data_IF_047098112682
#
_entry.id   IF_047098112682
#
_cell.length_a   1.000
_cell.length_b   1.000
_cell.length_c   1.000
_cell.angle_alpha   90.00
_cell.angle_beta   90.00
_cell.angle_gamma   90.00
#
_symmetry.space_group_name_H-M   'P 1'
#
loop_
_entity.id
_entity.type
_entity.pdbx_description
1 polymer ?
#
# COMPACT_ATOMS: atom_id res chain seq x y z
N UNK A 1 24.40 17.01 -23.34
CA UNK A 1 23.93 18.44 -22.50
C UNK A 1 25.69 18.10 -21.84
N UNK A 2 26.09 19.79 -22.13
CA UNK A 2 27.40 20.31 -21.30
C UNK A 2 27.47 19.81 -19.95
N UNK A 3 26.21 19.56 -19.03
CA UNK A 3 26.37 19.43 -17.55
C UNK A 3 26.73 18.34 -17.15
N UNK A 4 26.64 16.93 -18.33
CA UNK A 4 26.55 15.36 -17.74
C UNK A 4 28.65 15.04 -18.42
N UNK A 5 28.89 15.92 -19.15
CA UNK A 5 30.22 16.07 -19.80
C UNK A 5 31.19 17.00 -19.20
N UNK A 6 30.72 18.07 -18.79
CA UNK A 6 31.88 19.19 -17.96
C UNK A 6 31.67 19.34 -16.97
N UNK A 7 30.07 19.13 -16.52
CA UNK A 7 29.73 19.92 -15.01
C UNK A 7 29.46 21.32 -15.51
N UNK A 8 29.47 22.13 -16.47
CA UNK A 8 29.39 23.31 -16.89
C UNK A 8 27.66 23.49 -17.40
N UNK A 9 27.44 24.66 -17.04
CA UNK A 9 26.35 24.96 -18.06
C UNK A 9 26.56 26.80 -18.55
N UNK A 10 26.14 26.94 -19.78
CA UNK A 10 27.17 27.91 -20.24
C UNK A 10 28.53 28.12 -19.88
N UNK A 11 28.89 29.19 -19.43
CA UNK A 11 30.29 29.86 -18.98
C UNK A 11 30.62 28.95 -17.28
N UNK A 12 29.36 28.92 -16.65
CA UNK A 12 29.13 28.48 -14.95
C UNK A 12 29.80 27.35 -15.14
N UNK A 13 30.73 27.20 -14.01
CA UNK A 13 30.92 25.65 -13.59
C UNK A 13 30.09 25.15 -12.65
N UNK A 14 29.63 23.74 -12.45
CA UNK A 14 28.80 23.37 -11.06
C UNK A 14 29.45 23.75 -9.70
N UNK A 15 29.32 23.95 -8.81
CA UNK A 15 29.92 24.29 -7.71
C UNK A 15 30.55 22.67 -7.22
N UNK A 16 31.82 22.18 -7.00
CA UNK A 16 32.47 21.34 -6.60
C UNK A 16 31.66 20.51 -5.36
N UNK A 17 31.16 19.20 -6.03
CA UNK A 17 30.52 17.80 -4.97
C UNK A 17 29.52 18.11 -5.56
N UNK A 18 28.99 18.32 -6.85
CA UNK A 18 27.76 18.56 -7.27
C UNK A 18 27.82 17.03 -8.11
N UNK A 19 26.69 16.66 -8.09
CA UNK A 19 26.20 15.35 -8.62
C UNK A 19 24.98 15.52 -9.58
N UNK A 20 24.78 14.84 -10.62
CA UNK A 20 23.97 15.26 -12.08
C UNK A 20 22.93 13.86 -11.70
N UNK A 21 21.41 13.89 -11.63
CA UNK A 21 20.50 12.74 -11.43
C UNK A 21 19.50 13.56 -12.21
N UNK A 22 19.28 12.29 -13.58
CA UNK A 22 18.07 12.53 -14.04
C UNK A 22 17.04 11.58 -14.29
N UNK A 23 16.09 11.88 -14.19
CA UNK A 23 14.79 10.89 -13.97
C UNK A 23 13.89 10.87 -15.46
N UNK A 24 14.04 9.63 -16.36
CA UNK A 24 13.35 9.62 -17.49
C UNK A 24 12.40 8.43 -17.31
N UNK A 25 11.21 8.59 -18.13
CA UNK A 25 9.98 7.20 -18.31
C UNK A 25 10.41 6.87 -18.88
N UNK A 26 10.41 5.01 -18.34
CA UNK A 26 10.67 4.20 -20.13
C UNK A 26 10.03 4.59 -20.81
N UNK A 27 11.00 3.89 -21.96
CA UNK A 27 10.20 4.06 -23.52
C UNK A 27 8.84 2.83 -23.67
N UNK A 28 8.77 2.00 -22.50
CA UNK A 28 8.12 0.61 -22.88
C UNK A 28 6.36 0.76 -23.69
N UNK A 29 5.97 1.94 -23.48
CA UNK A 29 4.76 1.76 -23.80
C UNK A 29 3.94 2.70 -24.87
N UNK A 30 5.00 3.15 -25.27
CA UNK A 30 4.22 4.14 -26.76
C UNK A 30 2.94 5.20 -26.29
N UNK A 31 2.42 5.43 -25.30
CA UNK A 31 1.60 5.55 -24.56
C UNK A 31 1.64 7.56 -24.36
N UNK A 32 3.04 7.34 -24.36
CA UNK A 32 3.64 8.93 -24.27
C UNK A 32 4.42 9.38 -24.99
N UNK A 33 4.54 10.44 -25.72
CA UNK A 33 5.82 11.27 -26.85
C UNK A 33 6.81 11.60 -25.62
N UNK A 34 7.60 10.40 -25.05
CA UNK A 34 8.51 10.84 -24.11
C UNK A 34 9.98 11.16 -24.82
N UNK A 35 10.61 12.12 -25.13
CA UNK A 35 11.99 12.51 -25.61
C UNK A 35 13.17 11.54 -25.05
N UNK A 36 13.27 10.85 -25.70
CA UNK A 36 14.28 9.68 -25.35
C UNK A 36 16.06 10.34 -25.91
N UNK A 37 16.74 10.37 -24.73
CA UNK A 37 18.05 10.31 -25.05
C UNK A 37 18.88 10.06 -25.52
N UNK A 38 19.79 9.96 -26.34
CA UNK A 38 20.60 9.43 -27.23
C UNK A 38 22.17 8.83 -26.81
N UNK A 39 22.47 7.89 -27.53
CA UNK A 39 22.86 7.00 -26.86
C UNK A 39 24.41 7.64 -26.33
N UNK A 40 24.89 8.67 -26.76
CA UNK A 40 25.84 9.04 -26.14
C UNK A 40 25.67 10.26 -25.22
N UNK A 41 24.18 10.56 -24.33
CA UNK A 41 24.00 11.13 -23.04
C UNK A 41 24.02 9.78 -22.48
N UNK A 42 23.17 8.95 -22.49
CA UNK A 42 22.87 7.60 -21.90
C UNK A 42 24.36 7.16 -21.25
N UNK A 43 25.45 6.88 -22.08
CA UNK A 43 26.74 6.74 -21.39
C UNK A 43 27.49 7.45 -20.79
N UNK A 44 27.20 8.75 -20.77
CA UNK A 44 27.14 9.35 -19.35
C UNK A 44 26.89 8.85 -18.13
N UNK A 45 25.63 8.12 -18.07
CA UNK A 45 24.65 8.18 -16.80
C UNK A 45 25.30 6.36 -16.70
N UNK A 46 25.45 6.13 -14.92
CA UNK A 46 24.97 5.07 -14.32
C UNK A 46 23.25 4.76 -13.80
N UNK A 47 22.86 3.80 -15.46
CA UNK A 47 21.10 3.53 -15.18
C UNK A 47 20.69 2.66 -14.33
N UNK A 48 19.49 3.30 -13.72
CA UNK A 48 18.67 2.60 -12.48
C UNK A 48 17.26 2.81 -12.95
N UNK A 49 16.43 1.39 -13.10
CA UNK A 49 15.13 1.05 -13.15
C UNK A 49 14.51 0.93 -11.92
N UNK A 50 13.91 2.03 -11.69
CA UNK A 50 13.00 2.49 -10.56
C UNK A 50 11.64 1.60 -10.15
N UNK A 51 11.25 0.53 -10.15
CA UNK A 51 9.61 0.33 -10.29
C UNK A 51 8.85 0.17 -8.75
N UNK A 52 7.77 0.04 -8.80
CA UNK A 52 6.95 0.25 -7.76
C UNK A 52 6.88 -1.28 -6.88
N UNK A 53 7.57 -1.61 -5.85
CA UNK A 53 7.34 -2.87 -5.36
C UNK A 53 6.10 -2.61 -4.23
N UNK A 54 5.12 -3.20 -4.08
CA UNK A 54 3.86 -3.66 -3.74
C UNK A 54 3.80 -3.97 -2.45
N UNK A 55 5.02 -4.39 -1.90
CA UNK A 55 5.37 -4.97 -0.48
C UNK A 55 5.74 -3.77 0.63
N UNK A 56 6.95 -3.00 0.00
CA UNK A 56 7.23 -2.03 0.61
C UNK A 56 6.13 -0.45 0.79
N UNK A 57 5.64 -0.80 -0.78
CA UNK A 57 4.68 0.66 -0.62
C UNK A 57 3.87 0.05 0.65
N UNK A 58 3.04 -1.00 1.10
CA UNK A 58 2.21 -1.46 1.80
C UNK A 58 3.15 -0.95 3.28
N UNK A 59 3.94 -1.43 3.11
CA UNK A 59 4.88 -1.12 4.45
C UNK A 59 4.62 0.18 5.23
N UNK A 60 5.04 1.07 3.72
CA UNK A 60 5.15 2.68 3.88
C UNK A 60 3.92 3.33 4.03
N UNK A 61 3.02 2.26 3.49
CA UNK A 61 1.28 2.91 3.87
C UNK A 61 0.79 3.04 4.91
N UNK A 62 0.93 1.96 5.49
CA UNK A 62 0.75 1.94 7.02
C UNK A 62 1.45 2.39 8.14
N UNK A 63 2.65 2.98 7.56
CA UNK A 63 3.33 3.78 8.74
C UNK A 63 3.27 5.17 8.32
N UNK A 64 2.06 5.83 7.53
CA UNK A 64 1.47 6.58 6.71
C UNK A 64 0.34 7.19 7.07
N UNK A 65 -0.41 5.79 8.16
CA UNK A 65 -1.35 5.96 8.28
C UNK A 65 -2.60 5.52 7.13
N UNK A 66 -2.48 5.06 6.04
CA UNK A 66 -3.22 5.27 4.52
C UNK A 66 -4.49 3.81 4.86
N UNK A 67 -5.52 4.15 4.35
CA UNK A 67 -6.49 3.52 4.90
C UNK A 67 -6.62 2.28 4.89
N UNK A 68 -6.27 1.09 6.38
CA UNK A 68 -6.52 -0.25 5.68
C UNK A 68 -6.99 -0.92 4.43
N UNK A 69 -8.37 -0.44 4.47
CA UNK A 69 -9.08 -1.12 2.99
C UNK A 69 -7.78 -0.85 1.65
N UNK A 70 -7.38 -0.09 1.53
CA UNK A 70 -6.58 0.26 0.66
C UNK A 70 -5.05 -0.72 0.91
N UNK A 71 -5.09 -0.62 2.23
CA UNK A 71 -3.74 -1.63 2.48
C UNK A 71 -4.03 -2.86 1.91
N UNK A 72 -5.23 -3.78 2.43
CA UNK A 72 -5.66 -4.68 2.25
C UNK A 72 -5.97 -5.30 0.98
N UNK A 73 -6.28 -4.48 -0.25
CA UNK A 73 -6.96 -4.34 -1.56
C UNK A 73 -5.59 -4.55 -2.19
N UNK A 74 -4.44 -3.85 -1.92
CA UNK A 74 -3.20 -4.23 -2.58
C UNK A 74 -2.82 -5.49 -2.68
N UNK A 75 -2.79 -5.62 -0.85
CA UNK A 75 -1.58 -6.80 -0.65
C UNK A 75 -2.53 -8.25 -1.54
N UNK A 76 -4.31 -7.93 -1.64
CA UNK A 76 -4.32 -8.85 -2.37
C UNK A 76 -4.11 -8.74 -3.89
N UNK A 77 -4.32 -7.90 -4.59
CA UNK A 77 -4.59 -7.40 -5.76
C UNK A 77 -2.76 -6.50 -6.34
N UNK A 78 -1.62 -6.95 -5.86
CA UNK A 78 -0.33 -5.95 -5.66
C UNK A 78 -0.21 -5.50 -7.00
N UNK A 79 -0.36 -6.23 -8.35
CA UNK A 79 -0.58 -5.74 -10.05
C UNK A 79 -1.42 -4.80 -9.75
N UNK A 80 -2.30 -4.09 -8.64
CA UNK A 80 -3.19 -2.95 -9.03
C UNK A 80 -2.87 -1.52 -8.08
N UNK A 81 -1.23 -1.74 -7.54
CA UNK A 81 -0.67 -0.49 -7.44
C UNK A 81 -0.33 0.41 -8.18
N UNK A 82 0.55 -0.50 -9.39
CA UNK A 82 0.67 0.59 -10.57
C UNK A 82 0.68 -0.42 -11.79
N UNK A 83 -0.52 -0.86 -12.42
CA UNK A 83 -0.36 -1.34 -13.51
C UNK A 83 0.22 -1.15 -14.88
N UNK A 84 1.06 -0.35 -14.71
CA UNK A 84 1.38 0.52 -16.30
C UNK A 84 2.68 -1.04 -17.03
N UNK A 85 3.09 -1.85 -16.26
CA UNK A 85 3.80 -2.83 -17.13
C UNK A 85 3.05 -4.26 -17.21
N UNK A 86 1.10 -3.81 -17.14
CA UNK A 86 0.37 -4.65 -17.67
C UNK A 86 0.22 -3.99 -18.94
N UNK A 87 0.62 -4.71 -20.06
CA UNK A 87 0.12 -3.97 -21.24
C UNK A 87 -1.35 -4.46 -22.01
N UNK A 88 -1.68 -5.21 -21.36
CA UNK A 88 -3.38 -5.50 -21.64
C UNK A 88 -4.08 -4.82 -20.97
N UNK A 89 -3.55 -4.62 -19.58
CA UNK A 89 -4.78 -3.33 -18.69
C UNK A 89 -4.74 -2.24 -19.27
N UNK A 90 -3.38 -1.96 -19.13
CA UNK A 90 -3.35 0.01 -20.26
C UNK A 90 -3.57 -0.23 -22.07
N UNK A 91 -3.81 -1.27 -22.77
CA UNK A 91 -4.32 -1.31 -23.86
C UNK A 91 -5.95 -1.43 -23.99
N UNK A 92 -6.37 -2.38 -22.97
CA UNK A 92 -7.85 -2.10 -22.64
C UNK A 92 -8.56 -0.88 -22.25
N UNK A 93 -7.70 -0.66 -21.62
CA UNK A 93 -8.03 1.34 -21.25
C UNK A 93 -7.94 2.21 -22.37
N UNK A 94 -7.01 2.27 -23.04
CA UNK A 94 -6.89 3.12 -24.53
C UNK A 94 -7.76 2.69 -25.25
N UNK A 95 -8.36 1.91 -25.70
CA UNK A 95 -9.32 1.25 -26.64
C UNK A 95 -10.89 1.91 -26.70
N UNK A 96 -11.36 2.54 -25.20
CA UNK A 96 -12.79 3.36 -25.37
C UNK A 96 -12.35 4.81 -25.27
N UNK A 97 -13.31 5.47 -26.09
CA UNK A 97 -13.50 7.20 -25.97
C UNK A 97 -13.91 7.77 -25.05
N UNK A 98 -13.32 7.81 -23.83
CA UNK A 98 -13.33 8.56 -22.78
C UNK A 98 -11.77 8.18 -21.59
N UNK A 99 -11.96 9.29 -20.86
CA UNK A 99 -10.88 9.36 -19.76
C UNK A 99 -10.37 8.31 -19.44
N UNK A 100 -8.63 8.02 -19.71
CA UNK A 100 -8.11 6.57 -19.04
C UNK A 100 -7.83 6.76 -18.00
N UNK A 101 -8.38 6.45 -17.00
CA UNK A 101 -7.26 6.43 -15.34
C UNK A 101 -6.90 4.92 -14.93
N UNK A 102 -5.55 5.16 -14.61
CA UNK A 102 -4.77 3.62 -14.27
C UNK A 102 -4.22 4.69 -12.36
N UNK A 103 -4.47 3.89 -12.03
CA UNK A 103 -3.81 3.94 -10.50
C UNK A 103 -2.21 4.04 -10.55
N UNK A 104 -1.68 4.91 -9.20
CA UNK A 104 -0.21 4.90 -9.18
C UNK A 104 -0.35 4.74 -7.35
N UNK A 105 0.76 4.59 -6.77
CA UNK A 105 0.85 5.02 -5.17
C UNK A 105 0.51 6.20 -4.94
N UNK A 106 -0.11 7.16 -6.02
CA UNK A 106 -0.23 8.06 -5.91
C UNK A 106 -1.42 8.39 -5.33
N UNK A 107 -2.44 8.22 -6.77
CA UNK A 107 -3.56 7.39 -6.67
C UNK A 107 -4.15 7.06 -5.71
N UNK A 108 -3.70 6.12 -4.95
CA UNK A 108 -4.04 5.27 -3.66
C UNK A 108 -3.86 6.33 -2.65
N UNK A 109 -2.97 7.18 -2.46
CA UNK A 109 -3.00 7.99 -1.26
C UNK A 109 -3.86 9.23 -1.97
N UNK A 110 -4.36 9.71 -2.64
CA UNK A 110 -5.36 10.24 -3.11
C UNK A 110 -6.83 9.84 -2.86
N UNK A 111 -7.55 8.63 -2.69
CA UNK A 111 -8.13 7.84 -2.64
C UNK A 111 -8.31 7.41 -1.09
N UNK A 112 -7.35 7.24 -0.08
CA UNK A 112 -7.03 7.98 1.50
C UNK A 112 -7.89 8.64 1.69
N UNK A 113 -7.27 10.22 1.26
CA UNK A 113 -7.55 11.28 1.64
C UNK A 113 -9.04 11.35 1.41
N UNK A 114 -9.76 11.24 0.37
CA UNK A 114 -10.71 11.11 0.14
C UNK A 114 -11.90 10.17 0.80
N UNK A 115 -11.61 8.97 0.78
CA UNK A 115 -12.15 8.13 2.02
C UNK A 115 -12.26 9.14 3.29
N UNK A 116 -11.18 9.32 3.62
CA UNK A 116 -11.28 9.97 5.33
C UNK A 116 -12.04 11.22 5.55
N UNK A 117 -12.09 11.77 4.80
CA UNK A 117 -12.78 12.88 4.46
C UNK A 117 -14.26 12.84 4.27
N UNK A 118 -14.95 11.70 3.29
CA UNK A 118 -16.06 11.08 2.86
C UNK A 118 -16.59 10.86 4.60
N UNK A 119 -15.90 9.90 4.67
CA UNK A 119 -16.17 9.75 6.25
C UNK A 119 -16.95 10.36 7.34
N UNK A 120 -16.05 11.55 7.29
CA UNK A 120 -16.46 12.78 8.85
C UNK A 120 -17.67 13.81 8.15
N UNK A 121 -17.88 13.44 6.94
CA UNK A 121 -19.08 13.70 6.75
C UNK A 121 -20.39 13.38 6.40
N UNK A 122 -20.18 11.57 6.36
CA UNK A 122 -20.97 10.85 6.41
C UNK A 122 -21.45 10.25 4.70
N UNK A 123 -20.61 11.01 3.97
CA UNK A 123 -20.73 11.28 2.40
C UNK A 123 -20.82 9.96 1.91
N UNK A 124 -19.99 8.31 2.53
CA UNK A 124 -20.30 7.19 1.96
C UNK A 124 -21.30 6.44 2.71
N UNK A 125 -22.12 6.75 3.61
CA UNK A 125 -22.93 5.79 4.31
C UNK A 125 -24.43 5.50 3.47
N UNK A 126 -24.57 4.75 3.93
CA UNK A 126 -25.58 3.85 2.65
C UNK A 126 -25.32 3.43 1.18
N UNK A 127 -26.22 2.45 0.75
CA UNK A 127 -26.35 2.26 -0.68
C UNK A 127 -26.03 3.08 -1.57
N UNK A 128 -26.52 4.55 -1.14
CA UNK A 128 -25.93 5.45 -2.19
C UNK A 128 -25.00 6.33 -1.65
N UNK A 129 -24.12 6.26 -0.80
CA UNK A 129 -23.44 6.64 -0.31
C UNK A 129 -21.82 5.75 -1.08
N UNK A 130 -22.16 4.61 -0.56
CA UNK A 130 -21.23 3.34 -1.16
C UNK A 130 -21.33 3.72 -2.81
N UNK A 131 -22.31 3.57 -3.40
CA UNK A 131 -22.21 4.36 -5.17
C UNK A 131 -21.46 5.32 -5.43
N UNK A 132 -21.74 6.31 -4.57
CA UNK A 132 -20.78 7.83 -4.59
C UNK A 132 -19.68 7.61 -4.66
N UNK A 133 -19.19 7.22 -3.36
CA UNK A 133 -17.80 6.47 -3.49
C UNK A 133 -17.29 5.74 -4.71
N UNK A 134 -17.55 5.01 -5.49
CA UNK A 134 -17.49 3.87 -6.69
C UNK A 134 -17.10 4.83 -8.04
N UNK A 135 -17.87 5.95 -7.80
CA UNK A 135 -18.19 7.02 -8.75
C UNK A 135 -16.83 7.58 -8.44
N UNK A 136 -16.71 8.55 -7.16
CA UNK A 136 -15.18 8.81 -6.92
C UNK A 136 -14.07 8.31 -7.50
N UNK A 137 -13.92 7.24 -6.99
CA UNK A 137 -12.67 6.15 -6.92
C UNK A 137 -12.70 5.58 -8.30
N UNK A 138 -13.61 5.75 -9.26
CA UNK A 138 -13.51 5.46 -10.46
C UNK A 138 -12.65 7.13 -11.30
N UNK A 139 -12.81 7.84 -10.51
CA UNK A 139 -11.90 9.01 -11.03
C UNK A 139 -10.68 8.78 -10.66
N UNK A 140 -10.00 8.44 -9.66
CA UNK A 140 -9.16 8.31 -9.17
C UNK A 140 -8.15 6.84 -9.56
N UNK A 141 -8.80 5.73 -9.53
CA UNK A 141 -8.16 4.49 -9.58
C UNK A 141 -8.44 3.60 -10.93
N UNK A 142 -9.74 4.15 -11.57
CA UNK A 142 -10.21 3.65 -13.07
C UNK A 142 -11.46 2.90 -12.33
N UNK A 143 -12.74 3.06 -13.35
CA UNK A 143 -13.70 2.44 -12.74
C UNK A 143 -13.32 0.88 -12.56
N UNK A 144 -13.23 -0.05 -13.34
CA UNK A 144 -12.93 -1.57 -12.73
C UNK A 144 -12.42 -1.68 -11.79
N UNK A 145 -11.29 -1.26 -11.38
CA UNK A 145 -10.60 -1.41 -10.24
C UNK A 145 -11.41 -1.04 -9.12
N UNK A 146 -11.87 0.24 -8.93
CA UNK A 146 -12.97 0.98 -7.99
C UNK A 146 -14.44 0.40 -7.86
N UNK A 147 -14.39 -1.02 -9.10
CA UNK A 147 -16.17 -1.80 -8.56
C UNK A 147 -15.31 -3.34 -7.67
N UNK A 148 -14.31 -3.58 -8.13
CA UNK A 148 -13.28 -3.96 -7.17
C UNK A 148 -12.90 -3.91 -5.81
N UNK A 149 -12.67 -2.79 -5.75
CA UNK A 149 -12.19 -2.05 -4.45
C UNK A 149 -13.36 -2.06 -3.37
N UNK A 150 -14.85 -1.88 -4.19
CA UNK A 150 -15.98 -1.83 -3.54
C UNK A 150 -16.52 -2.95 -2.38
N UNK A 151 -15.85 -4.07 -2.65
CA UNK A 151 -15.79 -5.26 -1.65
C UNK A 151 -15.32 -4.71 -0.51
N UNK A 152 -14.01 -4.17 -0.67
CA UNK A 152 -12.75 -3.98 0.66
C UNK A 152 -13.59 -2.95 1.43
N UNK A 153 -13.99 -2.12 0.77
CA UNK A 153 -15.07 -0.77 1.61
C UNK A 153 -16.04 -1.14 2.01
N UNK A 154 -17.11 -1.91 1.66
CA UNK A 154 -18.39 -2.81 2.02
C UNK A 154 -18.45 -3.69 3.10
N UNK A 155 -16.85 -4.59 2.90
CA UNK A 155 -16.43 -5.52 4.09
C UNK A 155 -16.28 -4.41 5.18
N UNK A 156 -17.22 -4.75 6.06
CA UNK A 156 -16.60 -4.45 7.64
C UNK A 156 -16.06 -5.30 7.92
N UNK A 157 -14.38 -5.48 7.61
CA UNK A 157 -13.46 -6.45 8.16
C UNK A 157 -13.66 -6.79 9.24
N UNK A 158 -14.00 -7.72 9.69
CA UNK A 158 -14.64 -8.16 11.05
C UNK A 158 -12.95 -8.70 11.62
N UNK A 159 -12.20 -9.04 11.36
CA UNK A 159 -10.95 -9.19 11.62
C UNK A 159 -10.14 -7.73 11.30
N UNK A 160 -9.35 -7.12 12.22
CA UNK A 160 -9.17 -5.59 12.00
C UNK A 160 -8.37 -5.87 12.98
N UNK A 161 -6.60 -5.65 12.56
CA UNK A 161 -5.49 -5.81 13.14
C UNK A 161 -5.25 -4.73 14.21
N UNK A 162 -5.65 -3.12 14.07
CA UNK A 162 -5.73 -2.23 14.60
C UNK A 162 -6.83 -2.39 16.05
N UNK A 163 -7.97 -3.03 15.43
CA UNK A 163 -8.98 -3.21 16.87
C UNK A 163 -8.68 -4.34 17.41
N UNK A 164 -8.06 -5.37 16.49
CA UNK A 164 -7.77 -6.34 17.90
C UNK A 164 -6.57 -6.38 18.76
N UNK A 165 -5.73 -5.76 18.41
CA UNK A 165 -4.54 -5.15 19.19
C UNK A 165 -4.31 -4.47 19.94
N UNK A 166 -5.59 -3.06 19.79
CA UNK A 166 -5.65 -2.21 20.98
C UNK A 166 -6.96 -2.46 21.50
N UNK A 167 -7.61 -3.73 21.15
CA UNK A 167 -8.90 -4.34 22.09
C UNK A 167 -8.59 -4.43 23.31
N UNK A 168 -9.54 -3.46 24.50
CA UNK A 168 -9.72 -3.74 25.65
C UNK A 168 -9.94 -5.20 26.43
N UNK A 169 -10.59 -5.82 25.83
CA UNK A 169 -11.06 -7.32 25.57
C UNK A 169 -11.23 -8.22 24.25
N UNK A 170 -10.76 -9.04 24.00
CA UNK A 170 -10.37 -9.46 22.61
C UNK A 170 -11.47 -10.22 22.62
N UNK A 171 -12.19 -9.97 21.64
CA UNK A 171 -13.87 -10.64 21.49
C UNK A 171 -13.74 -12.66 20.85
N UNK A 172 -14.58 -12.90 21.64
CA UNK A 172 -14.37 -14.27 21.39
C UNK A 172 -14.95 -14.65 19.73
N UNK A 173 -15.82 -14.15 18.96
CA UNK A 173 -15.68 -14.19 17.76
C UNK A 173 -14.58 -14.12 16.91
N UNK A 174 -13.41 -13.29 17.26
CA UNK A 174 -12.36 -13.13 16.22
C UNK A 174 -11.62 -14.44 16.66
N UNK A 175 -11.72 -15.19 17.78
CA UNK A 175 -11.18 -16.39 17.84
C UNK A 175 -11.61 -17.50 16.95
N UNK A 176 -12.96 -17.31 16.98
CA UNK A 176 -13.71 -18.38 15.60
C UNK A 176 -13.40 -18.39 13.98
N UNK A 177 -13.20 -16.96 13.80
CA UNK A 177 -12.87 -16.62 12.73
C UNK A 177 -11.79 -16.87 11.90
N UNK A 178 -10.51 -16.42 12.98
CA UNK A 178 -9.17 -16.86 12.96
C UNK A 178 -8.76 -17.90 12.66
N UNK A 179 -9.72 -18.75 13.58
CA UNK A 179 -9.25 -20.32 13.19
C UNK A 179 -9.95 -20.71 11.94
N UNK A 180 -11.31 -19.98 11.64
CA UNK A 180 -11.51 -20.40 10.26
C UNK A 180 -10.73 -19.78 9.02
N UNK A 181 -10.15 -18.74 9.13
CA UNK A 181 -9.65 -18.24 8.02
C UNK A 181 -8.61 -18.84 7.71
N UNK A 182 -7.92 -19.31 8.70
CA UNK A 182 -6.26 -19.77 8.66
C UNK A 182 -6.89 -21.54 8.26
N UNK A 183 -7.42 -22.35 9.01
CA UNK A 183 -8.02 -23.17 7.91
C UNK A 183 -8.37 -23.38 6.35
N UNK A 184 -9.63 -22.40 5.39
CA UNK A 184 -9.80 -22.49 4.81
C UNK A 184 -9.25 -21.39 3.61
N UNK A 185 -8.65 -20.23 4.07
CA UNK A 185 -7.33 -19.68 3.34
C UNK A 185 -6.01 -19.39 3.90
N UNK A 186 -5.39 -20.23 3.89
CA UNK A 186 -3.93 -19.42 4.45
C UNK A 186 -3.08 -18.60 4.00
N UNK A 187 -3.28 -18.56 2.49
CA UNK A 187 -2.68 -17.08 1.86
C UNK A 187 -3.29 -15.91 2.31
N UNK A 188 -4.80 -15.61 2.76
CA UNK A 188 -5.44 -14.78 3.23
C UNK A 188 -4.97 -14.46 4.85
N UNK A 189 -5.07 -15.68 5.69
CA UNK A 189 -4.64 -15.81 6.97
C UNK A 189 -3.12 -14.87 6.96
N UNK A 190 -2.09 -15.39 6.41
CA UNK A 190 -0.96 -15.22 6.17
C UNK A 190 -0.69 -13.56 5.99
N UNK A 191 -1.74 -12.84 5.02
CA UNK A 191 -1.67 -11.43 4.83
C UNK A 191 -1.97 -10.61 5.85
N UNK A 192 -2.97 -10.82 6.46
CA UNK A 192 -3.62 -10.81 8.14
C UNK A 192 -2.82 -10.70 9.36
N UNK A 193 -2.12 -11.31 9.27
CA UNK A 193 -0.45 -11.68 10.19
C UNK A 193 0.66 -10.51 9.62
N UNK A 194 0.70 -10.76 8.12
CA UNK A 194 1.50 -9.13 8.03
C UNK A 194 0.72 -8.07 8.36
N UNK A 195 -0.95 -7.84 8.22
CA UNK A 195 -1.32 -6.71 8.85
C UNK A 195 -0.69 -6.46 10.13
N UNK A 196 -1.20 -7.92 11.10
CA UNK A 196 -0.66 -7.16 12.16
C UNK A 196 0.68 -7.07 12.59
N UNK A 197 1.91 -7.13 11.93
CA UNK A 197 3.30 -7.26 12.15
C UNK A 197 3.19 -5.42 12.24
N UNK A 198 2.80 -5.11 10.26
CA UNK A 198 2.61 -3.66 10.02
C UNK A 198 2.05 -3.10 11.11
N UNK A 199 1.09 -3.28 11.70
CA UNK A 199 0.38 -2.35 12.91
C UNK A 199 1.16 -2.46 14.31
N UNK A 200 1.77 -3.44 14.57
CA UNK A 200 2.65 -3.82 15.34
C UNK A 200 4.48 -2.64 15.41
N UNK A 201 4.69 -2.61 13.61
CA UNK A 201 5.60 -1.83 13.70
C UNK A 201 5.58 -0.25 13.88
N UNK A 202 4.38 0.31 13.14
CA UNK A 202 3.89 1.16 13.21
C UNK A 202 3.87 2.25 14.58
N UNK A 203 3.49 1.22 15.78
CA UNK A 203 3.17 1.79 17.46
C UNK A 203 4.21 1.32 18.34
N UNK A 204 5.00 0.37 17.63
CA UNK A 204 6.81 0.55 18.14
C UNK A 204 7.19 1.73 19.00
N UNK A 205 7.56 2.26 17.92
CA UNK A 205 8.23 3.83 18.70
C UNK A 205 7.29 4.26 19.69
N UNK A 206 5.87 4.39 19.82
CA UNK A 206 5.25 4.86 21.09
C UNK A 206 5.80 4.27 21.83
N UNK A 207 5.01 2.84 22.00
CA UNK A 207 5.22 1.60 22.99
C UNK A 207 6.57 1.70 23.39
N UNK A 208 7.51 2.25 23.20
CA UNK A 208 9.20 1.36 23.62
C UNK A 208 9.76 3.02 24.17
N UNK A 209 8.75 4.62 23.51
CA UNK A 209 9.62 5.86 24.44
C UNK A 209 9.06 5.99 25.31
N UNK A 210 8.03 5.27 26.49
CA UNK A 210 7.51 5.88 27.73
C UNK A 210 7.34 5.34 28.76
N UNK A 211 7.04 6.35 29.68
CA UNK A 211 6.95 5.92 31.25
C UNK A 211 5.78 5.33 31.35
N UNK A 212 5.66 4.93 33.44
CA UNK A 212 5.30 3.85 33.71
C UNK A 212 3.58 3.36 33.51
N UNK A 213 3.28 4.38 32.90
CA UNK A 213 1.58 4.17 31.69
C UNK A 213 1.18 3.59 30.86
N UNK A 214 2.79 3.37 29.96
CA UNK A 214 2.57 2.73 29.09
C UNK A 214 2.95 0.79 29.33
N UNK A 215 3.55 0.65 29.71
CA UNK A 215 3.12 -0.63 30.82
C UNK A 215 1.89 -1.05 30.34
N UNK A 216 0.57 -0.29 30.58
CA UNK A 216 -0.65 -1.03 30.14
C UNK A 216 -0.95 -1.29 28.53
N UNK A 217 -0.77 -0.35 27.95
CA UNK A 217 -0.94 0.03 26.74
C UNK A 217 0.35 -1.58 25.62
N UNK A 218 1.12 -1.41 26.36
CA UNK A 218 1.97 -2.57 26.06
C UNK A 218 2.08 -4.01 26.48
N UNK A 219 1.19 -4.28 27.62
CA UNK A 219 0.59 -5.55 28.18
C UNK A 219 -0.71 -5.20 27.34
N UNK A 220 -1.48 -4.65 26.94
CA UNK A 220 -3.25 -5.08 26.25
C UNK A 220 -2.58 -5.51 24.68
N UNK A 221 -1.28 -4.99 24.21
CA UNK A 221 -0.83 -5.43 22.95
C UNK A 221 -0.43 -6.84 22.63
N UNK A 222 0.36 -7.08 23.73
CA UNK A 222 0.89 -8.12 24.12
C UNK A 222 -0.03 -8.91 24.05
N UNK A 223 -0.68 -9.14 25.39
CA UNK A 223 -2.51 -10.15 25.38
C UNK A 223 -2.90 -10.17 24.49
N UNK A 224 -2.89 -9.44 23.31
CA UNK A 224 -4.23 -9.85 22.14
C UNK A 224 -3.19 -9.92 21.06
N UNK A 225 -1.92 -9.92 20.52
CA UNK A 225 -0.86 -10.40 19.50
C UNK A 225 -0.54 -11.96 20.72
N UNK A 226 -0.44 -12.19 21.66
CA UNK A 226 -0.80 -14.14 22.12
C UNK A 226 -2.11 -14.50 21.68
N UNK A 227 -3.36 -13.83 22.14
CA UNK A 227 -4.76 -14.16 22.13
C UNK A 227 -5.02 -14.51 19.94
N UNK A 228 -4.15 -13.54 19.42
CA UNK A 228 -4.13 -13.96 17.85
C UNK A 228 -3.42 -15.01 17.62
N UNK A 229 -2.48 -15.15 17.99
CA UNK A 229 -1.70 -16.38 17.54
C UNK A 229 -2.13 -17.47 18.02
N UNK A 230 -2.83 -17.82 19.34
CA UNK A 230 -3.35 -19.00 20.08
C UNK A 230 -4.68 -19.40 18.95
N UNK A 231 -5.37 -18.48 18.12
CA UNK A 231 -6.62 -18.24 17.87
C UNK A 231 -6.35 -19.04 16.20
N UNK A 232 -4.33 -19.32 15.83
CA UNK A 232 -4.50 -19.83 14.48
C UNK A 232 -4.18 -20.88 14.48
N UNK A 233 -4.05 -21.90 13.25
CA UNK A 233 -3.43 -23.11 13.11
C UNK A 233 -2.08 -23.64 13.56
N UNK A 234 -1.85 -24.66 14.44
CA UNK A 234 -0.39 -24.75 14.64
C UNK A 234 0.60 -24.27 13.20
N UNK A 235 0.07 -24.95 12.39
CA UNK A 235 0.45 -25.02 11.42
C UNK A 235 1.12 -23.33 10.83
N UNK A 236 0.05 -22.17 10.89
CA UNK A 236 0.28 -20.98 10.27
C UNK A 236 0.81 -20.04 11.58
N UNK A 237 0.65 -20.65 12.76
CA UNK A 237 1.33 -19.75 14.13
C UNK A 237 3.03 -20.40 14.06
N UNK A 238 3.48 -21.62 13.68
CA UNK A 238 5.03 -22.13 13.20
C UNK A 238 5.42 -20.82 11.38
N UNK A 239 4.67 -20.96 10.69
CA UNK A 239 4.98 -19.97 9.32
C UNK A 239 5.39 -18.36 10.09
N UNK A 240 4.12 -18.17 10.48
CA UNK A 240 4.21 -16.54 11.33
C UNK A 240 5.70 -16.35 12.18
N UNK A 241 5.93 -17.06 13.33
CA UNK A 241 6.82 -16.91 13.80
C UNK A 241 8.68 -16.99 12.61
N UNK A 242 8.32 -18.01 11.69
CA UNK A 242 9.42 -17.70 11.16
C UNK A 242 9.62 -16.95 10.20
N UNK A 243 8.15 -16.34 9.61
CA UNK A 243 8.32 -15.14 8.79
C UNK A 243 8.55 -13.74 8.97
N UNK A 244 7.80 -13.90 10.77
CA UNK A 244 7.34 -11.83 10.84
C UNK A 244 8.22 -11.91 12.55
N UNK A 245 8.69 -12.56 13.03
CA UNK A 245 9.44 -12.66 14.59
C UNK A 245 10.97 -12.78 14.55
N UNK A 246 11.49 -13.08 13.62
CA UNK A 246 12.82 -13.95 13.11
C UNK A 246 13.75 -12.55 12.18
N UNK A 247 12.68 -12.12 11.40
CA UNK A 247 13.25 -11.07 10.61
C UNK A 247 13.31 -9.66 11.28
#
# INVERSE_FOLDING_TARGET
>A
MQLTNDQTYDSMELPEGSRIIACINPEKDGTYDVGRMDDAQLDRFGIYEVTSDPEEWCKWAAEHDVDERIIRYITQFPSNLCPYDNKELVKTTNGAAGIHVLPSPRSWVHLDKTIKEGEKTGAFEGAEGVKFLVDVASGIVGASIALDFKRFFMEKSTLNPKEMLSAKTFKKEWTKKLMELSKTDTPDAIKFMKGVELHMKQVEPELVKSKASDKVMLKTYADNFLAIMESLTPELQISVVNDIVIT
#
